data_IF_646791225644
#
_entry.id   IF_646791225644
#
_cell.length_a   1.000
_cell.length_b   1.000
_cell.length_c   1.000
_cell.angle_alpha   90.00
_cell.angle_beta   90.00
_cell.angle_gamma   90.00
#
_symmetry.space_group_name_H-M   'P 1'
#
loop_
_entity.id
_entity.type
_entity.pdbx_description
1 polymer ?
#
# COMPACT_ATOMS: atom_id res chain seq x y z
N UNK A 1 71.41 -36.92 -23.72
CA UNK A 1 69.92 -36.81 -23.35
C UNK A 1 69.75 -35.46 -22.29
N UNK A 2 68.87 -35.00 -22.81
CA UNK A 2 68.22 -33.64 -23.05
C UNK A 2 67.58 -33.24 -21.68
N UNK A 3 68.02 -32.42 -20.89
CA UNK A 3 67.22 -31.81 -19.60
C UNK A 3 66.77 -30.56 -20.30
N UNK A 4 65.21 -30.93 -20.09
CA UNK A 4 63.89 -30.01 -20.03
C UNK A 4 63.75 -29.27 -18.57
N UNK A 5 63.81 -27.65 -18.44
CA UNK A 5 63.35 -27.00 -17.15
C UNK A 5 61.84 -27.12 -16.73
N UNK A 6 61.71 -27.50 -15.71
CA UNK A 6 60.12 -27.66 -15.44
C UNK A 6 59.43 -26.41 -15.05
N UNK A 7 58.02 -25.99 -14.97
CA UNK A 7 57.18 -24.87 -15.11
C UNK A 7 57.25 -24.24 -13.77
N UNK A 8 57.31 -22.29 -13.81
CA UNK A 8 57.18 -21.95 -12.82
C UNK A 8 56.25 -21.93 -11.90
N UNK A 9 56.37 -21.78 -10.80
CA UNK A 9 55.35 -21.70 -9.64
C UNK A 9 54.84 -20.47 -9.49
N UNK A 10 53.49 -20.44 -9.03
CA UNK A 10 52.32 -19.17 -8.99
C UNK A 10 52.70 -18.83 -7.68
N UNK A 11 52.19 -17.51 -7.52
CA UNK A 11 52.83 -16.83 -6.24
C UNK A 11 51.47 -16.96 -5.55
N UNK A 12 52.13 -17.33 -4.46
CA UNK A 12 51.04 -17.76 -2.89
C UNK A 12 51.09 -16.15 -2.02
N UNK A 13 49.80 -15.55 -2.40
CA UNK A 13 50.04 -14.46 -1.36
C UNK A 13 49.15 -14.89 -0.06
N UNK A 14 50.23 -14.46 1.30
CA UNK A 14 49.38 -14.90 2.26
C UNK A 14 48.41 -14.18 2.87
N UNK A 15 47.09 -14.28 2.73
CA UNK A 15 45.99 -13.25 3.57
C UNK A 15 46.19 -13.78 4.66
N UNK A 16 46.69 -12.24 5.40
CA UNK A 16 47.34 -12.52 7.05
C UNK A 16 45.70 -11.30 7.74
N UNK A 17 44.70 -12.48 8.70
CA UNK A 17 43.92 -11.60 9.29
C UNK A 17 44.41 -11.24 10.39
N UNK A 18 44.06 -9.93 10.30
CA UNK A 18 44.09 -9.64 11.92
C UNK A 18 42.81 -9.11 12.50
N UNK A 19 42.57 -9.82 13.64
CA UNK A 19 42.22 -9.33 14.40
C UNK A 19 42.12 -8.22 15.46
N UNK A 20 41.67 -7.33 15.61
CA UNK A 20 41.86 -5.94 16.16
C UNK A 20 40.59 -5.92 16.90
N UNK A 21 40.75 -5.68 18.01
CA UNK A 21 39.54 -4.89 18.96
C UNK A 21 38.60 -3.74 18.90
N UNK A 22 38.29 -3.21 19.90
CA UNK A 22 36.97 -2.15 19.46
C UNK A 22 37.65 -0.61 19.83
N UNK A 23 36.95 -0.29 18.72
CA UNK A 23 37.05 0.89 18.26
C UNK A 23 36.11 1.65 19.29
N UNK A 24 36.72 3.06 20.57
CA UNK A 24 36.01 4.31 20.95
C UNK A 24 35.67 5.09 19.86
N UNK A 25 34.92 5.83 19.79
CA UNK A 25 34.34 7.21 18.95
C UNK A 25 35.24 8.25 19.10
N UNK A 26 36.16 8.69 17.99
CA UNK A 26 37.06 9.66 18.10
C UNK A 26 36.03 10.72 16.80
N UNK A 27 35.58 11.43 17.44
CA UNK A 27 34.89 12.81 16.85
C UNK A 27 36.40 13.50 16.04
N UNK A 28 35.97 13.53 14.94
CA UNK A 28 36.83 14.13 13.82
C UNK A 28 35.70 14.93 13.15
N UNK A 29 35.70 16.40 12.95
CA UNK A 29 35.52 17.13 12.11
C UNK A 29 35.42 17.32 10.80
N UNK A 30 35.07 16.96 9.49
CA UNK A 30 35.73 17.28 8.21
C UNK A 30 34.84 18.09 7.74
N UNK A 31 34.92 19.35 7.77
CA UNK A 31 34.90 20.24 7.09
C UNK A 31 35.57 20.22 5.35
N UNK A 32 34.90 19.86 5.04
CA UNK A 32 34.86 19.64 3.39
C UNK A 32 33.94 20.66 2.72
N UNK A 33 34.29 21.86 1.97
CA UNK A 33 33.92 22.69 1.15
C UNK A 33 33.29 21.87 0.28
N UNK A 34 32.16 21.18 -0.10
CA UNK A 34 31.71 20.96 -1.83
C UNK A 34 31.14 22.32 -2.22
N UNK A 35 31.81 22.85 -3.08
CA UNK A 35 31.30 24.09 -3.81
C UNK A 35 30.56 23.56 -5.15
N UNK A 36 29.49 23.22 -5.40
CA UNK A 36 28.63 23.12 -6.23
C UNK A 36 28.50 24.20 -6.75
N UNK A 37 28.62 23.56 -8.59
CA UNK A 37 28.23 25.26 -9.76
C UNK A 37 26.56 25.40 -9.41
N UNK A 38 26.74 26.89 -9.21
CA UNK A 38 25.25 27.31 -9.26
C UNK A 38 24.37 26.93 -10.44
N UNK A 39 23.43 26.19 -10.03
CA UNK A 39 22.27 25.47 -11.26
C UNK A 39 20.84 26.73 -11.47
N UNK A 40 21.55 27.87 -12.15
CA UNK A 40 20.33 28.93 -12.16
C UNK A 40 19.37 28.40 -12.96
N UNK A 41 18.40 27.68 -11.99
CA UNK A 41 17.33 27.34 -12.67
C UNK A 41 16.69 28.49 -12.39
N UNK A 42 15.47 29.21 -13.03
CA UNK A 42 14.28 30.20 -13.10
C UNK A 42 13.21 29.42 -12.50
N UNK A 43 13.17 29.75 -10.69
CA UNK A 43 12.17 30.08 -9.96
C UNK A 43 10.25 30.11 -10.78
N UNK A 44 9.90 28.96 -11.40
CA UNK A 44 8.52 28.84 -11.97
C UNK A 44 7.65 28.75 -10.81
N UNK A 45 6.69 30.14 -10.89
CA UNK A 45 5.67 29.80 -9.43
C UNK A 45 4.84 28.99 -9.66
N UNK A 46 5.34 27.89 -9.00
CA UNK A 46 4.41 26.27 -8.70
C UNK A 46 3.20 27.20 -8.55
N UNK A 47 2.50 27.44 -9.92
CA UNK A 47 0.90 27.93 -9.68
C UNK A 47 0.16 25.76 -9.61
N UNK A 48 -0.42 25.82 -8.53
CA UNK A 48 -1.17 24.58 -8.11
C UNK A 48 -2.47 24.44 -9.33
N UNK A 49 -2.26 24.44 -10.23
CA UNK A 49 -3.97 24.21 -11.24
C UNK A 49 -4.35 22.82 -10.75
N UNK A 50 -5.27 23.48 -9.83
CA UNK A 50 -6.24 22.44 -9.39
C UNK A 50 -6.91 21.91 -10.61
N UNK A 51 -6.79 20.53 -11.50
CA UNK A 51 -7.65 19.89 -12.30
C UNK A 51 -8.84 19.67 -11.04
N UNK A 52 -9.56 19.77 -12.02
CA UNK A 52 -11.22 19.33 -11.31
C UNK A 52 -11.46 17.87 -11.96
N UNK A 53 -10.98 16.69 -11.50
CA UNK A 53 -11.33 15.32 -11.85
C UNK A 53 -12.14 14.70 -10.69
N UNK A 54 -13.45 15.30 -10.28
CA UNK A 54 -14.85 13.73 -10.38
C UNK A 54 -15.67 14.91 -9.52
N UNK A 55 -16.69 15.41 -10.86
CA UNK A 55 -17.96 15.01 -10.67
C UNK A 55 -18.58 13.80 -11.16
N UNK A 56 -18.93 13.16 -9.44
CA UNK A 56 -19.31 12.26 -8.82
C UNK A 56 -20.99 12.89 -9.44
N UNK A 57 -21.74 12.53 -10.21
CA UNK A 57 -22.90 12.11 -10.64
C UNK A 57 -23.85 12.16 -9.23
N UNK A 58 -23.92 13.15 -9.21
CA UNK A 58 -25.77 13.29 -8.31
C UNK A 58 -27.08 12.91 -9.04
N UNK A 59 -27.26 11.84 -8.46
CA UNK A 59 -28.46 11.06 -9.25
C UNK A 59 -29.51 12.11 -8.89
N UNK A 60 -30.63 12.36 -10.18
CA UNK A 60 -31.50 13.48 -9.61
C UNK A 60 -32.09 13.09 -8.94
N UNK A 61 -32.74 14.13 -8.15
CA UNK A 61 -33.82 13.44 -6.53
C UNK A 61 -34.94 13.64 -7.39
N UNK A 62 -35.59 12.43 -7.18
CA UNK A 62 -36.68 12.10 -7.39
C UNK A 62 -37.62 13.29 -7.22
N UNK A 63 -38.80 13.78 -8.11
CA UNK A 63 -39.42 15.11 -8.77
C UNK A 63 -40.71 14.48 -7.68
N UNK A 64 -40.69 15.70 -6.66
CA UNK A 64 -41.90 15.87 -5.84
C UNK A 64 -43.30 15.40 -6.43
N UNK A 65 -44.10 14.13 -5.63
CA UNK A 65 -45.23 13.79 -6.85
C UNK A 65 -46.34 14.94 -6.26
N UNK A 66 -46.27 15.94 -7.12
CA UNK A 66 -47.87 16.40 -7.26
C UNK A 66 -49.22 15.65 -7.02
N UNK A 67 -49.49 15.78 -5.92
CA UNK A 67 -50.44 15.28 -5.73
C UNK A 67 -51.61 16.15 -6.58
N UNK A 68 -52.26 15.83 -7.40
CA UNK A 68 -53.42 17.04 -8.40
C UNK A 68 -54.21 16.78 -7.91
N UNK A 69 -54.88 18.23 -7.58
CA UNK A 69 -56.18 18.51 -6.60
C UNK A 69 -57.42 18.11 -6.81
N UNK A 70 -58.01 17.86 -5.80
CA UNK A 70 -59.64 17.81 -6.33
C UNK A 70 -60.42 18.87 -6.12
N UNK A 71 -61.38 19.50 -7.01
CA UNK A 71 -62.03 20.48 -7.07
C UNK A 71 -63.19 19.98 -6.34
N UNK A 72 -63.60 21.63 -5.83
CA UNK A 72 -64.74 22.30 -5.41
C UNK A 72 -65.72 21.11 -4.86
N UNK A 73 -66.28 21.34 -3.70
CA UNK A 73 -67.52 21.22 -2.82
C UNK A 73 -67.69 22.34 -2.71
N UNK A 74 -68.15 23.42 -3.06
CA UNK A 74 -68.61 24.27 -2.84
C UNK A 74 -70.43 23.66 -2.13
N UNK A 75 -70.36 24.07 -0.71
CA UNK A 75 -71.76 23.71 0.52
C UNK A 75 -70.58 23.36 2.09
N UNK A 76 -70.37 24.31 2.64
CA UNK A 76 -69.92 23.89 3.99
C UNK A 76 -70.61 25.18 4.93
N UNK A 77 -71.52 24.93 5.77
CA UNK A 77 -72.24 25.81 6.89
C UNK A 77 -71.14 26.58 7.57
N UNK A 78 -71.56 27.88 7.94
CA UNK A 78 -70.36 28.48 9.16
C UNK A 78 -70.47 27.71 10.64
N UNK A 79 -69.43 26.75 10.12
CA UNK A 79 -69.48 26.21 11.74
C UNK A 79 -68.25 26.33 12.67
N UNK A 80 -68.61 26.74 13.82
CA UNK A 80 -67.25 27.51 14.52
C UNK A 80 -66.41 26.45 15.31
N UNK A 81 -65.72 25.90 14.35
CA UNK A 81 -64.43 25.00 15.15
C UNK A 81 -63.17 25.50 15.60
N UNK A 82 -62.46 24.87 16.86
CA UNK A 82 -61.84 25.40 17.27
C UNK A 82 -60.61 25.89 16.34
N UNK A 83 -59.98 26.81 16.91
CA UNK A 83 -58.66 27.68 16.34
C UNK A 83 -57.98 27.06 16.63
N UNK A 84 -57.59 26.49 14.96
CA UNK A 84 -56.43 25.65 14.73
C UNK A 84 -54.85 26.73 14.93
N UNK A 85 -54.16 26.35 16.12
CA UNK A 85 -53.11 27.02 16.40
C UNK A 85 -51.91 26.90 14.97
N UNK A 86 -51.79 27.63 14.53
CA UNK A 86 -51.01 27.95 13.50
C UNK A 86 -49.73 26.96 13.84
N UNK A 87 -49.07 25.93 13.25
CA UNK A 87 -47.65 25.56 13.63
C UNK A 87 -46.90 26.47 13.82
N UNK A 88 -45.97 26.42 15.16
CA UNK A 88 -44.97 27.42 15.00
C UNK A 88 -43.74 26.92 14.35
N UNK A 89 -43.51 27.59 13.07
CA UNK A 89 -42.65 27.36 12.10
C UNK A 89 -40.98 27.44 13.10
N UNK A 90 -40.85 26.15 13.30
CA UNK A 90 -38.98 26.34 13.98
C UNK A 90 -38.01 26.46 12.77
N UNK A 91 -37.36 27.38 13.38
CA UNK A 91 -36.59 28.14 12.66
C UNK A 91 -34.85 27.30 12.47
N UNK A 92 -34.76 26.55 11.21
CA UNK A 92 -33.65 25.26 11.00
C UNK A 92 -32.22 26.50 11.35
N UNK A 93 -31.44 26.13 12.51
CA UNK A 93 -30.61 26.46 12.80
C UNK A 93 -29.27 26.32 11.64
N UNK A 94 -28.40 27.16 11.28
CA UNK A 94 -27.24 27.51 10.50
C UNK A 94 -26.31 26.28 11.49
N UNK A 95 -25.36 25.79 9.80
CA UNK A 95 -24.29 24.52 10.24
C UNK A 95 -23.92 25.59 11.17
N UNK A 96 -23.10 26.90 11.19
CA UNK A 96 -22.46 27.48 11.87
C UNK A 96 -22.80 27.44 13.26
N UNK A 97 -24.14 27.56 13.92
CA UNK A 97 -24.52 27.57 14.67
C UNK A 97 -24.86 26.23 15.99
N UNK A 98 -25.36 25.30 14.72
CA UNK A 98 -25.42 23.69 15.30
C UNK A 98 -23.65 23.60 15.75
N UNK A 99 -22.70 23.58 15.13
CA UNK A 99 -21.39 23.61 15.37
C UNK A 99 -21.11 24.34 16.68
N UNK A 100 -21.35 25.46 16.86
CA UNK A 100 -20.72 26.28 18.31
C UNK A 100 -22.06 25.87 19.54
N UNK A 101 -22.83 25.67 19.01
CA UNK A 101 -23.65 25.10 20.35
C UNK A 101 -22.88 23.73 21.00
N UNK A 102 -22.82 22.25 19.83
CA UNK A 102 -22.14 21.34 19.79
C UNK A 102 -20.77 21.70 20.54
N UNK A 103 -19.77 22.52 20.27
CA UNK A 103 -18.77 22.83 20.82
C UNK A 103 -18.83 23.30 21.88
N UNK A 104 -19.75 24.32 22.36
CA UNK A 104 -19.88 24.95 23.90
C UNK A 104 -20.71 23.35 24.66
N UNK A 105 -21.37 23.02 24.93
CA UNK A 105 -21.96 21.22 25.25
C UNK A 105 -20.54 20.71 25.32
N UNK A 106 -19.98 20.08 24.44
CA UNK A 106 -18.58 19.73 24.45
C UNK A 106 -17.70 20.30 25.35
N UNK A 107 -17.56 21.45 25.33
CA UNK A 107 -16.77 21.91 26.31
C UNK A 107 -16.78 22.34 27.97
N UNK A 108 -18.26 22.56 27.99
CA UNK A 108 -19.01 22.98 28.91
C UNK A 108 -19.66 22.16 29.95
N UNK A 109 -20.19 21.41 29.11
CA UNK A 109 -21.37 20.01 30.07
C UNK A 109 -20.25 19.01 29.79
N UNK A 110 -19.26 18.61 28.89
CA UNK A 110 -18.67 16.93 28.76
C UNK A 110 -17.30 17.27 29.26
N UNK A 111 -16.96 18.23 29.59
CA UNK A 111 -15.66 18.63 29.45
C UNK A 111 -14.43 17.61 28.89
N UNK A 112 -15.20 17.57 27.54
CA UNK A 112 -14.39 16.94 26.92
C UNK A 112 -13.66 17.30 25.54
N UNK A 113 -12.37 16.84 25.31
CA UNK A 113 -11.85 17.76 24.01
C UNK A 113 -12.98 16.87 22.51
N UNK A 114 -12.17 17.48 21.41
CA UNK A 114 -13.10 16.60 20.38
C UNK A 114 -12.47 15.39 19.87
N UNK A 115 -11.14 15.41 20.20
CA UNK A 115 -10.28 14.21 20.18
C UNK A 115 -10.94 13.00 20.96
N UNK A 116 -11.11 13.36 22.25
CA UNK A 116 -11.55 12.19 23.25
C UNK A 116 -13.39 12.07 22.79
N UNK A 117 -14.15 12.95 22.78
CA UNK A 117 -15.10 12.84 22.20
C UNK A 117 -14.86 11.23 20.62
N UNK A 118 -14.24 11.36 19.95
CA UNK A 118 -14.11 10.88 18.84
C UNK A 118 -13.53 9.17 19.20
N UNK A 119 -12.66 9.14 20.12
CA UNK A 119 -11.88 8.49 20.87
C UNK A 119 -12.58 7.40 21.58
N UNK A 120 -13.36 7.77 22.49
CA UNK A 120 -15.07 7.34 23.34
C UNK A 120 -15.84 6.83 22.40
N UNK A 121 -16.26 7.14 21.15
CA UNK A 121 -17.32 6.85 20.63
C UNK A 121 -16.80 5.32 19.84
N UNK A 122 -15.49 5.57 19.61
CA UNK A 122 -15.34 4.71 18.80
C UNK A 122 -14.94 3.15 20.02
N UNK A 123 -14.32 3.41 20.85
CA UNK A 123 -13.74 2.57 21.62
C UNK A 123 -15.04 1.61 22.52
N UNK A 124 -15.70 2.31 23.10
CA UNK A 124 -16.90 1.57 23.67
C UNK A 124 -17.73 0.15 22.73
N UNK A 125 -17.31 0.08 21.48
CA UNK A 125 -17.51 -0.74 20.47
C UNK A 125 -16.38 -1.88 20.69
N UNK A 126 -14.94 -1.77 21.08
CA UNK A 126 -14.20 -3.02 20.60
C UNK A 126 -14.01 -4.15 21.17
N UNK A 127 -14.88 -4.12 22.19
CA UNK A 127 -14.61 -5.02 23.26
C UNK A 127 -15.67 -6.16 23.60
N UNK A 128 -17.01 -5.98 22.87
CA UNK A 128 -17.72 -6.81 22.52
C UNK A 128 -17.86 -7.67 21.91
N UNK A 129 -17.55 -9.29 22.20
CA UNK A 129 -18.33 -10.13 21.98
C UNK A 129 -19.38 -10.36 22.21
N UNK A 130 -20.04 -10.76 20.90
CA UNK A 130 -21.29 -11.14 20.84
C UNK A 130 -21.64 -12.00 21.28
N UNK A 131 -21.34 -12.95 21.90
CA UNK A 131 -21.71 -14.30 22.81
C UNK A 131 -21.69 -14.34 24.46
N UNK A 132 -21.42 -13.46 24.69
CA UNK A 132 -21.99 -12.85 26.35
C UNK A 132 -23.12 -12.79 26.52
N UNK A 133 -24.31 -13.52 26.29
CA UNK A 133 -25.88 -12.97 26.84
C UNK A 133 -25.96 -13.62 27.58
N UNK A 134 -25.61 -13.79 28.97
CA UNK A 134 -25.66 -14.56 30.35
C UNK A 134 -26.00 -13.86 31.19
N UNK A 135 -26.54 -12.85 31.79
CA UNK A 135 -27.03 -12.52 33.15
C UNK A 135 -27.44 -11.51 33.37
N UNK A 136 -29.13 -11.30 32.97
CA UNK A 136 -29.48 -9.90 33.22
C UNK A 136 -29.97 -9.79 34.41
N UNK A 137 -29.31 -8.69 35.00
CA UNK A 137 -29.62 -7.55 36.14
C UNK A 137 -31.48 -6.50 35.46
N UNK A 138 -32.20 -6.71 36.07
CA UNK A 138 -33.26 -6.26 35.88
C UNK A 138 -33.11 -4.39 35.81
N UNK A 139 -32.25 -4.02 35.70
CA UNK A 139 -32.15 -2.70 36.25
C UNK A 139 -31.86 -1.74 35.47
N UNK A 140 -31.21 -2.24 33.95
CA UNK A 140 -30.08 -1.69 33.04
C UNK A 140 -31.32 -1.29 31.68
N UNK A 141 -32.38 -1.38 31.85
CA UNK A 141 -32.86 -1.44 30.24
C UNK A 141 -32.50 -0.26 29.48
N UNK A 142 -32.98 1.21 30.42
CA UNK A 142 -32.64 2.16 29.56
C UNK A 142 -31.18 2.53 29.10
N UNK A 143 -30.35 1.73 29.87
CA UNK A 143 -28.32 2.00 29.54
C UNK A 143 -28.11 1.34 27.92
N UNK A 144 -29.41 -0.23 27.75
CA UNK A 144 -29.12 -0.24 26.87
C UNK A 144 -29.63 -0.11 25.68
N UNK A 145 -31.05 0.50 25.56
CA UNK A 145 -31.75 1.35 24.51
C UNK A 145 -30.87 2.34 23.50
N UNK A 146 -30.22 3.25 24.94
CA UNK A 146 -29.33 4.16 24.47
C UNK A 146 -27.75 3.55 23.35
N UNK A 147 -27.38 2.53 23.99
CA UNK A 147 -26.20 2.00 23.17
C UNK A 147 -26.79 1.14 21.86
N UNK A 148 -27.99 0.71 22.06
CA UNK A 148 -28.00 0.12 20.31
C UNK A 148 -28.12 1.66 19.42
N UNK A 149 -28.91 2.71 20.28
CA UNK A 149 -28.72 3.43 19.23
C UNK A 149 -27.84 4.17 18.83
N UNK A 150 -26.80 4.26 20.00
CA UNK A 150 -25.38 4.68 19.38
C UNK A 150 -24.96 3.68 18.76
N UNK A 151 -25.09 2.79 18.69
CA UNK A 151 -24.26 1.29 17.84
C UNK A 151 -24.79 1.56 16.70
N UNK A 152 -25.86 1.47 15.92
CA UNK A 152 -27.10 1.72 14.90
C UNK A 152 -26.52 3.43 14.25
N UNK A 153 -25.96 4.21 15.00
CA UNK A 153 -25.34 5.51 14.08
C UNK A 153 -24.10 5.43 13.71
N UNK A 154 -23.25 4.78 14.45
CA UNK A 154 -21.91 4.63 14.78
C UNK A 154 -21.61 3.27 12.75
N UNK A 155 -22.90 2.18 13.22
CA UNK A 155 -22.65 1.36 11.94
C UNK A 155 -23.19 2.26 10.61
N UNK A 156 -23.81 3.09 11.18
CA UNK A 156 -24.56 3.57 9.40
C UNK A 156 -23.32 4.64 9.32
N UNK A 157 -22.64 5.13 10.09
CA UNK A 157 -21.42 6.36 9.72
C UNK A 157 -20.24 5.40 9.19
N UNK A 158 -19.80 4.23 9.60
CA UNK A 158 -18.87 3.30 9.18
C UNK A 158 -19.34 2.14 7.79
N UNK A 159 -20.37 2.17 7.69
CA UNK A 159 -21.02 2.02 5.84
C UNK A 159 -21.05 2.95 5.17
N UNK A 160 -21.14 4.56 5.33
CA UNK A 160 -20.83 5.28 4.41
C UNK A 160 -21.93 5.73 4.13
N UNK A 161 -23.09 5.01 4.46
CA UNK A 161 -24.39 5.78 4.47
C UNK A 161 -24.74 7.01 4.77
N UNK A 162 -24.05 7.72 5.06
CA UNK A 162 -24.67 8.93 5.37
C UNK A 162 -23.90 10.27 4.26
N UNK A 163 -24.27 11.23 4.45
CA UNK A 163 -23.96 12.13 3.29
C UNK A 163 -22.54 12.78 3.19
N UNK A 164 -21.70 12.21 4.34
CA UNK A 164 -20.04 12.40 4.60
C UNK A 164 -19.71 11.10 5.11
N UNK A 165 -19.13 10.73 4.24
CA UNK A 165 -18.08 9.42 4.63
C UNK A 165 -17.25 9.94 4.64
N UNK A 166 -16.73 8.55 5.60
CA UNK A 166 -15.30 8.71 6.48
C UNK A 166 -14.01 9.16 5.32
N UNK A 167 -13.98 8.36 3.99
CA UNK A 167 -13.01 9.00 3.30
C UNK A 167 -13.08 10.85 2.85
N UNK A 168 -14.06 11.41 2.75
CA UNK A 168 -14.29 12.69 2.85
C UNK A 168 -13.78 13.05 4.09
N UNK A 169 -14.35 12.78 5.54
CA UNK A 169 -13.58 13.53 6.25
C UNK A 169 -11.97 13.45 6.11
N UNK A 170 -12.02 12.30 6.46
CA UNK A 170 -10.15 11.78 6.19
C UNK A 170 -9.29 12.94 4.95
N UNK A 171 -9.77 13.15 4.01
CA UNK A 171 -9.96 13.68 2.59
C UNK A 171 -9.55 15.54 3.65
N UNK A 172 -10.34 15.95 3.87
CA UNK A 172 -10.61 17.13 4.78
C UNK A 172 -9.37 17.11 5.62
N UNK A 173 -9.56 15.93 6.81
CA UNK A 173 -8.59 16.23 7.77
C UNK A 173 -7.17 16.22 7.16
N UNK A 174 -6.40 15.60 5.98
CA UNK A 174 -5.49 15.61 5.29
C UNK A 174 -5.62 17.48 4.36
N UNK A 175 -6.42 17.77 4.11
CA UNK A 175 -6.19 19.02 3.33
C UNK A 175 -6.44 20.63 4.55
N UNK A 176 -6.18 19.95 5.57
CA UNK A 176 -7.09 21.39 6.96
C UNK A 176 -5.31 21.80 7.13
N UNK A 177 -5.51 23.17 7.08
CA UNK A 177 -4.70 24.11 7.52
C UNK A 177 -3.75 23.74 8.79
N UNK A 178 -4.94 23.52 9.92
CA UNK A 178 -4.18 23.47 11.58
C UNK A 178 -4.15 21.93 11.37
N UNK A 179 -3.86 20.95 10.78
CA UNK A 179 -3.29 19.75 10.65
C UNK A 179 -2.02 19.65 10.32
N UNK A 180 -1.31 20.87 9.91
CA UNK A 180 0.52 20.98 9.63
C UNK A 180 0.66 21.51 10.57
N UNK A 181 1.66 21.09 11.56
CA UNK A 181 2.96 21.53 12.29
C UNK A 181 4.17 22.59 11.33
N UNK A 182 4.32 21.81 10.39
CA UNK A 182 4.99 22.26 9.42
C UNK A 182 4.96 21.75 7.99
N UNK A 183 5.23 22.42 6.70
CA UNK A 183 4.97 22.46 5.35
C UNK A 183 5.31 20.79 5.11
N UNK A 184 6.98 21.03 5.73
CA UNK A 184 7.44 19.19 5.53
C UNK A 184 7.69 18.70 6.73
N UNK A 185 6.65 17.76 7.51
CA UNK A 185 7.11 17.33 8.57
C UNK A 185 8.23 15.93 8.32
N UNK A 186 9.36 15.76 8.87
CA UNK A 186 10.01 14.52 8.37
C UNK A 186 9.30 13.49 9.03
N UNK A 187 8.18 13.45 9.51
CA UNK A 187 7.36 12.28 9.92
C UNK A 187 6.52 11.99 8.76
N UNK A 188 5.70 12.36 8.15
CA UNK A 188 5.12 12.19 6.90
C UNK A 188 5.95 11.05 6.17
N UNK A 189 4.61 9.97 6.27
CA UNK A 189 5.11 8.86 5.27
C UNK A 189 6.19 8.13 6.01
N UNK A 190 6.56 8.29 7.41
CA UNK A 190 7.08 7.39 8.34
C UNK A 190 6.54 5.99 8.59
N UNK A 191 7.78 4.66 8.11
CA UNK A 191 7.45 3.61 8.15
C UNK A 191 8.12 3.09 9.33
N UNK A 192 8.89 3.97 10.17
CA UNK A 192 9.61 3.20 11.72
C UNK A 192 8.77 3.53 12.47
N UNK A 193 8.54 4.69 12.51
CA UNK A 193 7.90 5.32 13.60
C UNK A 193 5.78 5.06 13.95
N UNK A 194 5.98 4.39 14.73
CA UNK A 194 4.49 4.10 14.83
C UNK A 194 3.84 4.66 14.93
N UNK A 195 2.24 5.28 13.83
CA UNK A 195 1.65 6.39 13.30
C UNK A 195 0.76 6.85 14.58
N UNK A 196 0.48 5.98 15.55
CA UNK A 196 0.01 5.91 17.12
C UNK A 196 0.63 7.27 17.61
N UNK A 197 1.61 7.64 17.61
CA UNK A 197 2.97 8.26 18.69
C UNK A 197 3.38 9.69 17.92
N UNK A 198 2.88 9.86 16.71
CA UNK A 198 2.49 10.98 15.72
C UNK A 198 1.82 11.91 16.15
N UNK A 199 1.59 13.58 16.50
CA UNK A 199 0.65 13.64 17.01
C UNK A 199 -0.12 14.55 15.68
N UNK A 200 0.70 15.27 14.98
CA UNK A 200 0.45 16.08 14.01
C UNK A 200 -0.87 15.04 12.95
N UNK A 201 -1.79 15.35 13.03
CA UNK A 201 -2.68 14.06 12.06
C UNK A 201 -2.44 14.04 10.85
N UNK A 202 -2.33 15.11 10.42
CA UNK A 202 -1.26 14.80 8.30
C UNK A 202 -0.17 13.97 8.37
N UNK A 203 0.65 13.73 9.39
CA UNK A 203 1.56 13.43 9.24
C UNK A 203 1.33 11.40 9.64
N UNK A 204 0.55 11.62 11.08
CA UNK A 204 -0.27 10.52 11.64
C UNK A 204 -0.52 9.81 10.25
N UNK A 205 -1.70 10.25 9.71
CA UNK A 205 -2.61 9.72 8.53
C UNK A 205 -1.58 9.07 7.26
N UNK A 206 -0.94 9.84 7.17
CA UNK A 206 0.14 9.18 5.73
C UNK A 206 1.08 8.42 6.25
N UNK A 207 1.71 8.24 7.36
CA UNK A 207 2.53 7.29 8.32
C UNK A 207 1.65 6.41 7.79
N UNK A 208 0.50 6.31 9.20
CA UNK A 208 -0.63 4.89 8.94
C UNK A 208 -0.72 4.37 7.65
N UNK A 209 -0.93 5.10 6.51
CA UNK A 209 -1.14 4.57 4.94
C UNK A 209 0.51 3.94 4.71
N UNK A 210 1.29 4.51 5.03
CA UNK A 210 2.39 3.81 4.17
C UNK A 210 2.72 2.28 4.86
N UNK A 211 2.40 2.63 6.59
CA UNK A 211 2.76 1.29 7.07
C UNK A 211 1.77 0.50 6.66
N UNK A 212 0.26 0.57 6.82
CA UNK A 212 -0.49 -0.69 5.70
C UNK A 212 0.13 -0.87 4.93
N UNK A 213 0.24 -0.34 3.78
CA UNK A 213 0.80 -0.73 2.16
C UNK A 213 2.04 -1.42 2.96
N UNK A 214 2.89 -0.72 3.60
CA UNK A 214 4.20 -1.74 3.64
C UNK A 214 3.98 -3.46 4.12
N UNK A 215 3.17 -3.45 5.52
CA UNK A 215 2.67 -4.95 6.02
C UNK A 215 2.05 -5.83 4.81
N UNK A 216 1.07 -4.67 4.39
CA UNK A 216 0.17 -5.59 2.74
C UNK A 216 1.43 -6.29 1.86
N UNK A 217 2.61 -5.51 1.75
CA UNK A 217 3.37 -5.36 0.57
C UNK A 217 4.40 -6.71 0.91
N UNK A 218 4.93 -6.51 2.05
CA UNK A 218 5.66 -7.93 2.88
C UNK A 218 4.54 -9.25 2.97
N UNK A 219 2.64 -9.03 2.97
CA UNK A 219 2.61 -10.26 3.23
C UNK A 219 2.32 -10.61 1.87
N UNK A 220 1.96 -10.16 0.70
CA UNK A 220 2.10 -10.41 -0.67
C UNK A 220 3.52 -11.00 -0.97
N UNK A 221 4.63 -10.44 -1.07
CA UNK A 221 5.55 -11.41 -1.11
C UNK A 221 5.83 -12.59 -0.38
N UNK A 222 5.37 -12.73 1.09
CA UNK A 222 5.62 -14.03 1.67
C UNK A 222 4.64 -15.31 1.34
N UNK A 223 3.38 -14.29 0.69
CA UNK A 223 2.61 -15.47 -0.40
C UNK A 223 2.98 -15.60 -1.58
N UNK A 224 3.75 -15.17 -2.14
CA UNK A 224 4.31 -15.02 -3.42
C UNK A 224 5.14 -16.45 -3.44
N UNK A 225 6.21 -16.26 -2.08
CA UNK A 225 7.16 -17.35 -2.12
C UNK A 225 6.83 -18.89 -1.69
N UNK A 226 5.66 -19.09 -0.96
CA UNK A 226 4.97 -20.05 -1.01
C UNK A 226 5.39 -21.29 -2.00
N UNK A 227 5.29 -22.89 -1.56
CA UNK A 227 5.74 -23.49 -2.60
C UNK A 227 4.71 -23.67 -3.98
N UNK A 228 3.38 -23.55 -3.47
CA UNK A 228 1.75 -23.59 -4.27
C UNK A 228 1.85 -22.17 -5.16
N UNK A 229 2.56 -21.41 -4.92
CA UNK A 229 2.76 -19.92 -6.10
C UNK A 229 3.53 -20.63 -6.83
N UNK A 230 3.74 -21.73 -7.22
CA UNK A 230 4.97 -22.24 -8.53
C UNK A 230 6.24 -21.29 -8.91
N UNK A 231 6.51 -20.24 -8.15
CA UNK A 231 8.03 -20.06 -8.14
C UNK A 231 9.14 -20.60 -8.17
N UNK A 232 8.56 -21.97 -7.34
CA UNK A 232 9.52 -22.79 -6.81
C UNK A 232 9.63 -23.90 -8.17
N UNK A 233 11.34 -23.84 -7.76
CA UNK A 233 11.69 -24.99 -8.41
C UNK A 233 12.98 -25.70 -8.03
N UNK A 234 12.68 -26.95 -7.40
CA UNK A 234 13.24 -28.27 -6.83
C UNK A 234 14.22 -28.69 -8.08
N UNK A 235 15.91 -28.52 -7.63
CA UNK A 235 16.92 -29.79 -8.94
C UNK A 235 16.53 -31.08 -8.34
N UNK A 236 16.44 -31.47 -7.17
CA UNK A 236 16.05 -32.77 -6.23
C UNK A 236 14.96 -33.18 -6.27
N UNK A 237 14.87 -34.24 -7.30
CA UNK A 237 13.63 -35.38 -6.96
C UNK A 237 12.88 -35.32 -6.07
N UNK A 238 13.55 -35.93 -4.99
CA UNK A 238 13.13 -35.78 -3.63
C UNK A 238 12.45 -35.52 -2.45
N UNK A 239 12.45 -34.03 -2.50
CA UNK A 239 12.37 -33.15 -2.09
C UNK A 239 10.59 -32.90 -2.49
N UNK A 240 9.62 -33.73 -1.32
CA UNK A 240 8.27 -33.61 -1.57
C UNK A 240 7.60 -31.84 -1.36
N UNK A 241 6.91 -31.89 -2.45
CA UNK A 241 6.16 -30.78 -3.15
C UNK A 241 6.56 -29.63 -3.55
N UNK A 242 7.78 -29.41 -3.72
CA UNK A 242 8.24 -28.49 -4.91
C UNK A 242 8.71 -29.16 -6.17
N UNK A 243 7.75 -28.36 -7.20
CA UNK A 243 8.03 -29.10 -8.60
C UNK A 243 8.91 -29.52 -9.00
N UNK A 244 9.32 -30.48 -9.70
CA UNK A 244 10.60 -30.99 -10.25
C UNK A 244 11.28 -29.67 -11.69
N UNK A 245 12.26 -29.43 -11.57
CA UNK A 245 12.57 -28.74 -12.53
C UNK A 245 12.43 -29.33 -13.87
N UNK A 246 11.93 -28.86 -15.10
CA UNK A 246 11.45 -29.56 -16.43
C UNK A 246 11.99 -28.47 -17.57
N UNK A 247 12.14 -28.88 -18.75
CA UNK A 247 12.40 -27.71 -20.01
C UNK A 247 11.20 -26.94 -20.75
N UNK A 248 10.18 -27.56 -20.02
CA UNK A 248 8.52 -26.88 -20.72
C UNK A 248 8.90 -25.77 -19.41
N UNK A 249 9.20 -25.77 -18.00
CA UNK A 249 9.32 -24.69 -17.32
C UNK A 249 10.40 -23.40 -17.39
N UNK A 250 11.20 -24.07 -18.38
CA UNK A 250 12.26 -22.96 -18.71
C UNK A 250 12.17 -22.57 -20.41
N UNK A 251 11.50 -21.05 -20.63
CA UNK A 251 11.48 -21.08 -22.36
C UNK A 251 11.04 -19.85 -22.70
N UNK A 252 10.36 -19.95 -23.68
CA UNK A 252 9.73 -18.37 -23.93
C UNK A 252 8.33 -18.68 -23.23
N UNK A 253 7.80 -19.06 -22.08
CA UNK A 253 6.30 -18.85 -21.49
C UNK A 253 7.10 -18.47 -20.22
N UNK A 254 7.94 -18.77 -20.06
CA UNK A 254 8.80 -18.65 -18.35
C UNK A 254 8.17 -17.12 -17.96
N UNK A 255 8.34 -15.99 -18.35
CA UNK A 255 8.10 -14.91 -17.91
C UNK A 255 6.99 -14.65 -18.21
N UNK A 256 6.27 -14.97 -19.18
CA UNK A 256 4.43 -14.84 -18.78
C UNK A 256 4.06 -15.51 -17.59
N UNK A 257 4.16 -16.98 -17.08
CA UNK A 257 4.23 -17.73 -16.45
C UNK A 257 4.55 -16.75 -14.91
N UNK A 258 5.88 -16.56 -15.22
CA UNK A 258 5.95 -15.66 -13.51
C UNK A 258 4.87 -14.71 -13.20
N UNK A 259 4.54 -13.40 -14.11
CA UNK A 259 4.56 -13.01 -14.20
C UNK A 259 2.85 -12.57 -13.95
N UNK A 260 1.98 -14.07 -14.90
CA UNK A 260 1.02 -14.46 -13.72
C UNK A 260 0.62 -14.33 -11.98
N UNK A 261 2.09 -15.14 -12.12
CA UNK A 261 2.06 -15.90 -10.63
C UNK A 261 2.18 -14.58 -9.76
N UNK A 262 2.60 -13.64 -10.35
CA UNK A 262 3.08 -12.29 -9.36
C UNK A 262 2.12 -11.10 -9.78
N UNK A 263 1.18 -10.94 -10.44
CA UNK A 263 -0.40 -10.82 -10.58
C UNK A 263 -1.35 -11.26 -9.44
N UNK A 264 -1.05 -12.44 -9.48
CA UNK A 264 -2.20 -13.32 -8.65
C UNK A 264 -1.65 -13.06 -7.23
N UNK A 265 -0.39 -13.05 -6.60
CA UNK A 265 -0.13 -13.11 -5.60
C UNK A 265 0.66 -11.95 -4.72
N UNK A 266 0.79 -11.07 -5.62
CA UNK A 266 1.24 -9.34 -5.20
C UNK A 266 1.11 -8.45 -6.22
N UNK A 267 -0.44 -8.49 -6.13
CA UNK A 267 -1.29 -7.43 -6.86
C UNK A 267 -0.80 -5.92 -6.73
N UNK A 268 -1.29 -5.26 -5.51
CA UNK A 268 -0.89 -3.82 -4.81
C UNK A 268 0.84 -3.63 -5.58
N UNK A 269 1.64 -4.61 -4.99
CA UNK A 269 3.57 -4.56 -5.19
C UNK A 269 3.31 -4.23 -7.12
N UNK A 270 2.82 -5.25 -7.30
CA UNK A 270 2.57 -5.23 -8.98
C UNK A 270 2.37 -3.49 -9.84
N UNK A 271 1.60 -3.12 -8.95
CA UNK A 271 0.55 -1.97 -9.33
C UNK A 271 1.24 -0.47 -9.48
N UNK A 272 2.24 -0.88 -8.30
CA UNK A 272 2.64 0.18 -8.01
C UNK A 272 4.15 0.63 -8.44
N UNK A 273 4.58 -0.87 -8.63
CA UNK A 273 6.32 -0.99 -9.60
C UNK A 273 5.87 -0.63 -10.73
N UNK A 274 4.17 -0.71 -11.55
CA UNK A 274 4.06 -0.39 -13.02
C UNK A 274 3.85 0.74 -12.88
N UNK A 275 2.98 1.62 -11.95
CA UNK A 275 3.06 3.37 -12.19
C UNK A 275 4.52 3.80 -12.06
N UNK A 276 5.97 3.57 -11.33
CA UNK A 276 7.00 3.93 -11.43
C UNK A 276 7.66 3.51 -12.52
N UNK A 277 7.22 2.38 -13.29
CA UNK A 277 8.24 1.43 -14.41
C UNK A 277 7.69 2.66 -16.04
N UNK A 278 5.82 2.69 -15.79
CA UNK A 278 5.70 3.01 -16.81
C UNK A 278 5.46 4.62 -16.98
N UNK A 279 6.05 5.64 -18.15
CA UNK A 279 5.48 6.57 -18.59
C UNK A 279 4.38 7.45 -18.68
N UNK A 280 3.99 8.60 -18.25
CA UNK A 280 2.50 8.78 -18.75
C UNK A 280 2.47 8.50 -20.07
N UNK A 281 1.43 7.96 -20.63
CA UNK A 281 1.30 7.92 -22.24
C UNK A 281 1.49 9.27 -23.42
N UNK A 282 2.60 9.06 -23.85
CA UNK A 282 2.35 10.14 -25.24
C UNK A 282 1.62 10.26 -26.46
N UNK A 283 0.52 11.00 -26.36
CA UNK A 283 -0.18 11.21 -27.36
C UNK A 283 0.41 11.46 -28.54
N UNK A 284 0.99 11.01 -29.32
CA UNK A 284 1.19 11.34 -30.71
C UNK A 284 0.10 11.54 -31.73
N UNK A 285 -0.36 13.00 -32.62
CA UNK A 285 -1.68 13.19 -33.21
C UNK A 285 -2.70 12.42 -32.84
N UNK A 286 -2.76 12.15 -31.54
CA UNK A 286 -3.92 11.72 -31.09
C UNK A 286 -4.43 10.03 -30.57
N UNK A 287 -3.08 9.39 -31.25
CA UNK A 287 -2.71 8.61 -31.19
C UNK A 287 -1.82 8.07 -30.11
N UNK A 288 -2.40 7.33 -29.03
CA UNK A 288 -1.76 6.38 -27.54
C UNK A 288 0.06 5.44 -28.04
N UNK A 289 0.92 6.61 -28.22
CA UNK A 289 2.09 5.82 -28.40
C UNK A 289 2.57 4.97 -27.32
N UNK A 290 2.38 3.03 -28.06
CA UNK A 290 2.76 2.03 -27.01
C UNK A 290 4.67 2.28 -26.91
N UNK A 291 5.18 1.97 -26.07
CA UNK A 291 6.79 1.26 -25.92
C UNK A 291 6.80 -0.03 -26.08
N UNK A 292 7.51 -0.20 -27.43
CA UNK A 292 7.66 -1.61 -27.97
C UNK A 292 9.28 -1.81 -27.34
N UNK A 293 9.99 -1.19 -27.14
CA UNK A 293 11.27 -1.72 -27.22
C UNK A 293 11.66 -2.32 -25.76
N UNK A 294 11.39 -1.12 -25.17
CA UNK A 294 11.49 -1.80 -23.33
C UNK A 294 10.24 -1.97 -22.15
N UNK A 295 8.77 -3.01 -22.79
CA UNK A 295 7.51 -3.13 -21.85
C UNK A 295 7.53 -2.93 -20.48
N UNK A 296 7.10 -2.08 -19.74
CA UNK A 296 7.15 -1.80 -18.30
C UNK A 296 7.30 -3.40 -17.46
N UNK A 297 6.22 -3.96 -18.34
CA UNK A 297 5.74 -5.24 -17.64
C UNK A 297 6.83 -6.24 -17.35
N UNK A 298 7.58 -6.34 -18.43
CA UNK A 298 9.22 -7.07 -18.12
C UNK A 298 10.09 -6.86 -17.26
N UNK A 299 10.18 -5.21 -17.06
CA UNK A 299 11.02 -5.01 -16.32
C UNK A 299 10.60 -5.14 -15.05
N UNK A 300 9.17 -4.72 -14.72
CA UNK A 300 8.94 -4.99 -13.43
C UNK A 300 8.90 -6.35 -13.17
N UNK A 301 8.09 -7.55 -13.67
CA UNK A 301 8.10 -9.28 -13.59
C UNK A 301 9.63 -9.25 -13.15
N UNK A 302 10.58 -9.05 -13.75
CA UNK A 302 12.24 -8.94 -13.43
C UNK A 302 12.56 -8.62 -11.91
N UNK A 303 12.30 -7.56 -11.86
CA UNK A 303 11.95 -6.90 -10.53
C UNK A 303 11.45 -7.64 -9.11
N UNK A 304 10.29 -7.85 -9.14
CA UNK A 304 9.86 -8.72 -8.54
C UNK A 304 10.66 -9.70 -7.86
N UNK A 305 10.79 -10.95 -9.18
CA UNK A 305 11.14 -11.75 -9.30
C UNK A 305 12.63 -11.96 -8.22
N UNK A 306 13.14 -11.19 -8.82
CA UNK A 306 14.66 -10.60 -8.12
C UNK A 306 14.17 -10.59 -6.63
N UNK A 307 13.28 -9.50 -5.85
CA UNK A 307 13.05 -9.57 -4.57
C UNK A 307 12.58 -10.24 -3.92
N UNK A 308 11.87 -11.57 -4.56
CA UNK A 308 10.89 -12.98 -4.07
C UNK A 308 12.42 -14.09 -3.98
N UNK A 309 13.13 -13.74 -5.02
CA UNK A 309 14.44 -15.10 -5.03
C UNK A 309 15.34 -14.30 -3.84
N UNK A 310 15.54 -13.42 -3.75
CA UNK A 310 15.99 -12.46 -2.49
C UNK A 310 15.67 -12.89 -0.61
N UNK A 311 14.19 -12.71 -0.90
CA UNK A 311 13.81 -13.75 0.64
C UNK A 311 13.74 -14.99 0.72
N UNK A 312 13.27 -15.79 -0.92
CA UNK A 312 13.30 -17.36 -0.66
C UNK A 312 14.60 -17.57 -1.69
N UNK A 313 15.86 -18.39 -1.80
CA UNK A 313 16.19 -18.95 -2.72
C UNK A 313 15.95 -20.15 -3.53
N UNK A 314 14.68 -20.52 -3.27
CA UNK A 314 13.75 -21.47 -3.71
C UNK A 314 12.89 -20.72 -4.65
N UNK A 315 12.47 -20.05 -4.37
CA UNK A 315 11.76 -18.85 -5.85
C UNK A 315 12.18 -18.27 -6.68
N UNK A 316 12.92 -19.39 -7.71
CA UNK A 316 13.96 -18.84 -8.52
C UNK A 316 13.94 -19.05 -9.56
N UNK A 317 12.56 -19.21 -10.15
CA UNK A 317 12.57 -19.94 -11.75
C UNK A 317 12.46 -19.01 -12.76
N UNK A 318 12.32 -17.98 -12.70
CA UNK A 318 12.79 -16.55 -13.39
C UNK A 318 14.56 -16.29 -13.13
N UNK A 319 14.82 -16.53 -12.21
CA UNK A 319 16.81 -16.10 -11.59
C UNK A 319 17.12 -16.91 -12.39
N UNK A 320 16.51 -18.54 -12.27
CA UNK A 320 17.54 -19.55 -12.60
C UNK A 320 17.44 -19.57 -14.42
N UNK A 321 16.15 -19.68 -15.08
CA UNK A 321 16.28 -18.68 -16.37
C UNK A 321 17.35 -18.30 -16.84
N UNK A 322 17.53 -17.03 -16.16
CA UNK A 322 18.01 -15.72 -15.93
C UNK A 322 19.82 -16.75 -16.09
N UNK A 323 20.03 -17.55 -15.00
CA UNK A 323 21.32 -18.23 -14.86
C UNK A 323 21.53 -18.87 -16.23
N UNK A 324 20.64 -19.46 -16.82
CA UNK A 324 20.60 -20.57 -17.92
C UNK A 324 21.06 -19.77 -18.92
N UNK A 325 20.53 -18.65 -19.29
CA UNK A 325 20.57 -17.97 -20.61
C UNK A 325 22.54 -17.48 -20.45
N UNK A 326 22.34 -16.65 -18.94
CA UNK A 326 24.04 -16.41 -18.83
C UNK A 326 25.06 -17.68 -19.50
N UNK A 327 24.35 -18.95 -18.85
CA UNK A 327 25.38 -20.22 -18.91
C UNK A 327 25.72 -20.53 -20.21
N UNK A 328 24.53 -20.40 -21.50
CA UNK A 328 24.63 -20.46 -22.79
C UNK A 328 25.08 -19.46 -23.65
N UNK A 329 25.52 -18.54 -23.03
CA UNK A 329 26.27 -16.89 -23.26
C UNK A 329 27.49 -17.11 -22.86
N UNK A 330 27.77 -18.52 -22.30
CA UNK A 330 29.35 -18.35 -21.99
C UNK A 330 30.26 -16.73 -21.04
N UNK A 331 28.81 -16.31 -20.30
CA UNK A 331 29.61 -16.04 -19.18
C UNK A 331 30.29 -15.72 -18.22
N UNK A 332 31.59 -15.23 -17.88
CA UNK A 332 32.77 -15.54 -16.79
C UNK A 332 32.06 -15.74 -15.32
N UNK A 333 32.60 -16.30 -15.15
CA UNK A 333 32.32 -17.15 -13.62
C UNK A 333 32.12 -15.92 -12.74
N UNK A 334 33.04 -14.95 -13.05
CA UNK A 334 33.18 -13.42 -12.22
C UNK A 334 31.54 -13.01 -11.79
N UNK A 335 30.94 -12.99 -13.61
CA UNK A 335 29.49 -12.46 -13.56
C UNK A 335 28.53 -13.10 -12.93
N UNK A 336 28.71 -14.12 -12.95
CA UNK A 336 27.89 -14.89 -11.79
C UNK A 336 27.84 -14.57 -10.20
N UNK A 337 29.13 -14.79 -9.96
CA UNK A 337 29.75 -14.40 -8.73
C UNK A 337 28.66 -13.10 -7.98
N UNK A 338 28.89 -11.93 -9.04
CA UNK A 338 28.45 -10.65 -8.87
C UNK A 338 26.97 -10.56 -8.92
N UNK A 339 26.25 -10.92 -9.83
CA UNK A 339 24.58 -11.03 -10.61
C UNK A 339 23.93 -12.16 -9.40
N UNK A 340 24.90 -13.13 -8.72
CA UNK A 340 24.07 -14.07 -7.74
C UNK A 340 24.00 -13.26 -6.22
N UNK A 341 25.28 -12.21 -5.70
CA UNK A 341 25.08 -11.64 -4.97
C UNK A 341 23.97 -10.72 -4.30
N UNK A 342 23.33 -9.97 -6.03
CA UNK A 342 22.66 -9.28 -6.09
C UNK A 342 21.04 -9.88 -6.03
N UNK A 343 20.79 -11.02 -6.13
CA UNK A 343 20.10 -12.16 -6.19
C UNK A 343 19.14 -11.90 -7.85
N UNK A 344 19.39 -11.97 -9.00
CA UNK A 344 19.27 -11.44 -10.32
C UNK A 344 19.26 -12.90 -10.81
N UNK A 345 19.85 -14.02 -10.51
CA UNK A 345 20.46 -15.34 -10.57
C UNK A 345 21.18 -16.03 -8.96
N UNK A 346 21.07 -17.97 -9.62
CA UNK A 346 21.53 -19.01 -8.37
C UNK A 346 23.08 -17.98 -9.26
N UNK A 347 23.82 -19.34 -8.01
CA UNK A 347 25.21 -18.71 -8.51
C UNK A 347 25.56 -20.29 -9.22
N UNK A 348 26.51 -20.22 -10.05
CA UNK A 348 27.11 -20.98 -10.90
C UNK A 348 26.89 -22.06 -11.13
N UNK A 349 27.02 -22.83 -9.89
CA UNK A 349 27.12 -24.28 -9.51
C UNK A 349 25.79 -25.30 -9.58
N UNK A 350 24.74 -23.91 -9.04
CA UNK A 350 23.56 -24.19 -8.63
C UNK A 350 22.70 -24.22 -10.56
N UNK A 351 23.47 -23.38 -11.18
CA UNK A 351 22.99 -23.56 -12.51
C UNK A 351 23.95 -25.03 -13.38
N UNK A 352 24.88 -25.30 -13.39
CA UNK A 352 25.42 -26.18 -13.56
C UNK A 352 24.32 -27.64 -13.46
N UNK A 353 24.18 -27.73 -12.10
CA UNK A 353 23.29 -28.28 -11.35
C UNK A 353 21.78 -28.49 -12.36
N UNK A 354 21.23 -27.52 -12.59
CA UNK A 354 20.16 -27.22 -13.13
C UNK A 354 20.26 -27.80 -14.54
N UNK A 355 21.54 -27.56 -15.36
CA UNK A 355 21.35 -27.80 -16.53
C UNK A 355 21.94 -29.59 -16.50
N UNK A 356 22.34 -30.06 -15.79
CA UNK A 356 22.25 -31.84 -15.75
C UNK A 356 21.48 -32.58 -15.43
N UNK A 357 20.15 -31.94 -14.57
CA UNK A 357 19.09 -32.02 -14.42
C UNK A 357 18.06 -31.99 -15.56
N UNK A 358 18.11 -31.07 -16.02
CA UNK A 358 17.32 -30.66 -17.47
C UNK A 358 17.98 -31.81 -18.27
N UNK A 359 18.90 -31.95 -18.67
CA UNK A 359 20.11 -33.08 -19.82
C UNK A 359 19.20 -34.44 -19.36
N UNK A 360 19.48 -34.79 -17.77
CA UNK A 360 18.82 -36.25 -17.69
C UNK A 360 17.32 -36.32 -17.74
N UNK A 361 16.80 -35.11 -17.79
CA UNK A 361 15.31 -35.29 -18.30
C UNK A 361 15.27 -35.53 -19.72
N UNK A 362 15.69 -34.72 -20.50
CA UNK A 362 15.80 -35.18 -22.06
C UNK A 362 16.19 -36.43 -22.52
N UNK A 363 17.41 -37.11 -21.72
CA UNK A 363 17.85 -38.53 -21.91
C UNK A 363 17.01 -39.60 -21.39
#
# INVERSE_FOLDING_TARGET
>A
MSNLPGPPGLPHTPYRITNNGPLTPNTHNFNTVFTTPGSSFPSYPASLSSTPILSTLIPPSLSSRRRKGKENDENVLPSGGPVSKKPRIKRSLSNFEKLHKFYAFLKHELEWSYGELLFRTSEDFAGYDTTSTLAQSSSSTNLYATREQMAAVMQHFFNGNGSYTTSLILSNWLKHPYGRLQRSSPEMFSVTIPYTSIKPVRAALTSFAAQVVQEKLVTEAEDAIKVSSGLHVSLSSHKTGAKKLEWTDIGSATVEKTKKIIREHQPLTWSLLMKLAARPPRSLNGAKVVCVKRPPELAVTNVISTLNFSRSSRAKLLPLATGILYFGSSASTDLFRYRSRIAEMPAYGSVIRAMQTLAEHEA
#
